data_IF_836867436425
#
_entry.id   IF_836867436425
#
_cell.length_a   1.000
_cell.length_b   1.000
_cell.length_c   1.000
_cell.angle_alpha   90.00
_cell.angle_beta   90.00
_cell.angle_gamma   90.00
#
_symmetry.space_group_name_H-M   'P 1'
#
loop_
_entity.id
_entity.type
_entity.pdbx_description
1 polymer ?
#
# COMPACT_ATOMS: atom_id res chain seq x y z
N UNK A 1 -10.34 -6.54 -5.24
CA UNK A 1 -10.23 -6.56 -6.94
C UNK A 1 -11.31 -7.01 -7.13
N UNK A 2 -12.28 -6.60 -8.26
CA UNK A 2 -13.28 -6.80 -8.96
C UNK A 2 -12.38 -7.66 -9.50
N UNK A 3 -13.22 -8.77 -10.42
CA UNK A 3 -13.23 -9.38 -11.20
C UNK A 3 -13.27 -8.17 -13.32
N UNK A 4 -13.82 -7.10 -12.91
CA UNK A 4 -14.39 -6.77 -14.13
C UNK A 4 -13.16 -5.41 -14.11
N UNK A 5 -11.69 -5.64 -13.22
CA UNK A 5 -10.69 -4.86 -13.15
C UNK A 5 -11.03 -4.01 -12.56
N UNK A 6 -12.09 -3.43 -11.86
CA UNK A 6 -12.55 -2.22 -10.81
C UNK A 6 -11.89 -2.54 -9.45
N UNK A 7 -10.95 -1.50 -9.07
CA UNK A 7 -10.74 -2.08 -7.38
C UNK A 7 -11.56 -0.83 -6.95
N UNK A 8 -12.00 -0.70 -6.12
CA UNK A 8 -13.45 -0.86 -5.69
C UNK A 8 -13.58 -0.48 -3.89
N UNK A 9 -13.27 0.22 -3.04
CA UNK A 9 -13.94 0.36 -1.54
C UNK A 9 -15.40 0.41 -1.59
N UNK A 10 -15.94 -0.69 -0.61
CA UNK A 10 -17.66 -0.58 -0.45
C UNK A 10 -17.45 -0.29 1.20
N UNK A 11 -18.36 0.38 1.46
CA UNK A 11 -18.85 0.36 2.60
C UNK A 11 -20.44 -0.65 2.75
N UNK A 12 -20.21 -1.71 3.48
CA UNK A 12 -21.44 -2.71 3.19
C UNK A 12 -21.57 -2.84 1.71
N UNK A 13 -22.66 -2.69 1.39
CA UNK A 13 -23.33 -3.05 -0.52
C UNK A 13 -22.69 -1.96 -0.81
N UNK A 14 -22.47 -0.91 0.01
CA UNK A 14 -22.57 0.79 -1.16
C UNK A 14 -21.18 1.00 -1.60
N UNK A 15 -20.83 1.38 -2.99
CA UNK A 15 -18.99 1.67 -3.23
C UNK A 15 -19.11 3.34 -2.53
N UNK A 16 -17.93 3.20 -2.00
CA UNK A 16 -17.48 4.49 -2.02
C UNK A 16 -16.25 5.55 -2.42
N UNK A 17 -15.56 4.58 -2.84
CA UNK A 17 -14.47 4.94 -3.89
C UNK A 17 -14.26 3.92 -4.70
N UNK A 18 -13.39 4.16 -6.34
CA UNK A 18 -13.39 3.19 -7.38
C UNK A 18 -12.02 3.74 -8.01
N UNK A 19 -11.07 3.11 -8.70
CA UNK A 19 -10.35 3.31 -9.34
C UNK A 19 -10.36 3.28 -10.87
N UNK A 20 -11.72 3.25 -10.80
CA UNK A 20 -12.34 3.71 -12.35
C UNK A 20 -11.52 2.66 -13.46
N UNK A 21 -11.70 1.53 -13.37
CA UNK A 21 -10.73 0.55 -14.28
C UNK A 21 -11.76 -0.64 -15.03
N UNK A 22 -12.85 -0.53 -14.75
CA UNK A 22 -14.05 -1.04 -14.66
C UNK A 22 -13.84 -1.80 -16.57
N UNK A 23 -13.82 -2.88 -17.33
CA UNK A 23 -13.64 -3.57 -18.10
C UNK A 23 -12.24 -2.79 -19.19
N UNK A 24 -11.15 -2.41 -18.24
CA UNK A 24 -9.69 -2.54 -18.80
C UNK A 24 -9.03 -3.04 -19.22
N UNK A 25 -9.67 -4.26 -18.79
CA UNK A 25 -8.68 -5.35 -18.97
C UNK A 25 -9.49 -7.03 -18.05
N UNK A 26 -8.69 -8.19 -18.26
CA UNK A 26 -8.60 -9.37 -17.75
C UNK A 26 -8.15 -9.57 -16.53
N UNK A 27 -8.10 -10.55 -15.73
CA UNK A 27 -6.94 -10.93 -14.44
C UNK A 27 -5.98 -10.11 -13.70
N UNK A 28 -6.86 -8.96 -13.52
CA UNK A 28 -6.49 -7.90 -13.15
C UNK A 28 -5.99 -7.86 -11.70
N UNK A 29 -4.96 -7.24 -11.21
CA UNK A 29 -4.46 -7.12 -9.76
C UNK A 29 -3.97 -5.93 -9.05
N UNK A 30 -4.13 -5.41 -8.03
CA UNK A 30 -3.08 -4.69 -7.28
C UNK A 30 -2.15 -4.95 -6.66
N UNK A 31 -1.02 -3.60 -6.82
CA UNK A 31 0.28 -4.00 -6.15
C UNK A 31 0.30 -2.55 -5.48
N UNK A 32 0.91 -2.42 -4.07
CA UNK A 32 2.17 -1.60 -3.63
C UNK A 32 3.19 -2.19 -3.94
N UNK A 33 4.05 -0.94 -4.42
CA UNK A 33 5.27 -1.15 -4.35
C UNK A 33 6.15 -0.42 -3.19
N UNK A 34 7.61 -0.94 -3.64
CA UNK A 34 8.73 -0.18 -2.79
C UNK A 34 8.29 0.79 -2.25
N UNK A 35 8.14 1.67 -3.77
CA UNK A 35 8.11 3.07 -3.73
C UNK A 35 7.27 3.59 -3.32
N UNK A 36 6.21 3.33 -2.47
CA UNK A 36 5.03 3.72 -2.21
C UNK A 36 4.10 4.08 -3.22
N UNK A 37 4.02 3.57 -4.46
CA UNK A 37 2.79 3.70 -5.23
C UNK A 37 1.92 2.18 -5.45
N UNK A 38 0.97 2.80 -5.29
CA UNK A 38 -0.29 1.71 -5.23
C UNK A 38 -0.54 1.79 -6.54
N UNK A 39 -0.83 0.37 -7.25
CA UNK A 39 -1.36 0.43 -8.86
C UNK A 39 -1.87 -0.73 -8.90
N UNK A 40 -2.59 -0.53 -10.01
CA UNK A 40 -3.77 -1.17 -10.69
C UNK A 40 -2.53 -2.03 -11.98
N UNK A 41 -3.01 -3.26 -12.30
CA UNK A 41 -2.62 -4.01 -13.48
C UNK A 41 -3.57 -4.85 -14.15
N UNK A 42 -3.38 -5.44 -15.40
CA UNK A 42 -4.22 -6.24 -16.30
C UNK A 42 -3.24 -7.45 -15.89
N UNK A 43 -3.62 -8.41 -16.63
CA UNK A 43 -2.93 -9.38 -16.31
C UNK A 43 -1.88 -9.98 -17.72
N UNK A 44 -1.89 -8.75 -18.70
CA UNK A 44 -0.55 -8.46 -19.23
C UNK A 44 0.30 -7.37 -18.81
N UNK A 45 0.49 -6.96 -17.41
CA UNK A 45 1.47 -6.25 -17.09
C UNK A 45 1.03 -4.85 -17.44
N UNK A 46 0.20 -4.28 -17.99
CA UNK A 46 -0.20 -2.88 -18.49
C UNK A 46 -1.11 -2.34 -17.26
N UNK A 47 -0.29 -1.10 -17.00
CA UNK A 47 -1.09 -0.42 -15.59
C UNK A 47 -1.89 0.30 -15.73
N UNK A 48 -3.02 0.41 -15.36
CA UNK A 48 -4.18 0.79 -15.47
C UNK A 48 -5.05 1.76 -14.75
N UNK A 49 -3.96 2.01 -13.45
CA UNK A 49 -4.39 3.31 -12.56
C UNK A 49 -3.19 2.97 -11.80
N UNK A 50 -3.09 4.43 -11.29
CA UNK A 50 -1.38 4.64 -10.02
C UNK A 50 -1.92 5.74 -9.46
N UNK A 51 -1.95 5.60 -7.70
CA UNK A 51 -2.05 6.73 -6.62
C UNK A 51 -1.33 8.17 -6.34
N UNK A 52 -0.27 7.87 -7.44
CA UNK A 52 1.12 8.99 -7.85
C UNK A 52 1.22 9.43 -6.55
N UNK A 53 2.25 7.81 -5.70
CA UNK A 53 2.73 8.41 -4.12
C UNK A 53 3.79 8.08 -4.08
N UNK A 54 4.45 7.92 -5.28
CA UNK A 54 5.63 7.11 -5.83
C UNK A 54 6.54 7.92 -5.22
N UNK A 55 7.72 7.42 -4.39
CA UNK A 55 8.75 8.55 -3.35
C UNK A 55 10.17 7.32 -3.22
N UNK A 56 10.97 7.58 -2.49
CA UNK A 56 12.05 6.66 -2.26
C UNK A 56 11.83 5.06 -1.96
N UNK A 57 12.54 4.21 -2.07
CA UNK A 57 12.56 2.90 -1.56
C UNK A 57 12.09 2.55 -0.14
N UNK A 58 11.15 2.03 0.18
CA UNK A 58 11.31 2.02 1.45
C UNK A 58 9.75 0.36 2.15
N UNK A 59 9.14 0.55 3.31
CA UNK A 59 8.62 -0.46 3.40
C UNK A 59 7.26 0.34 3.95
N UNK A 60 6.32 0.06 2.61
CA UNK A 60 5.28 0.97 2.78
C UNK A 60 4.22 -0.30 3.04
N UNK A 61 2.93 0.43 3.66
CA UNK A 61 1.34 -0.50 4.34
C UNK A 61 0.44 0.34 3.64
N UNK A 62 -0.76 -0.35 2.81
CA UNK A 62 -1.83 0.51 2.97
C UNK A 62 -2.28 -0.29 3.66
N UNK A 63 -3.23 0.62 4.75
CA UNK A 63 -3.93 0.39 6.10
C UNK A 63 -5.49 1.14 5.33
N UNK A 64 -6.56 -0.45 5.64
CA UNK A 64 -7.76 0.14 5.67
C UNK A 64 -8.47 0.49 7.14
N UNK A 65 -9.03 1.74 7.33
CA UNK A 65 -9.23 2.16 8.65
C UNK A 65 -10.69 1.75 8.87
N UNK A 66 -11.43 1.48 9.51
CA UNK A 66 -12.75 1.05 9.87
C UNK A 66 -13.72 2.54 9.66
N UNK A 67 -12.90 3.55 10.00
CA UNK A 67 -13.92 4.53 9.71
C UNK A 67 -14.64 4.87 7.77
N UNK A 68 -13.41 3.53 6.89
CA UNK A 68 -13.79 3.59 6.16
C UNK A 68 -12.43 4.56 4.65
N UNK A 69 -11.78 5.21 5.37
CA UNK A 69 -10.43 5.84 4.78
C UNK A 69 -9.29 4.83 4.22
N UNK A 70 -8.90 4.83 3.34
CA UNK A 70 -7.64 3.91 2.97
C UNK A 70 -6.69 4.65 2.76
N UNK A 71 -5.02 4.85 3.28
CA UNK A 71 -3.98 5.18 3.55
C UNK A 71 -3.32 4.57 3.43
N UNK A 72 -1.90 5.09 2.91
CA UNK A 72 -0.55 4.20 2.28
C UNK A 72 0.11 4.94 3.33
N UNK A 73 1.52 4.21 4.40
CA UNK A 73 2.15 4.78 5.02
C UNK A 73 3.44 4.02 5.17
N UNK A 74 4.25 5.17 5.70
CA UNK A 74 5.53 4.77 4.95
C UNK A 74 6.37 4.03 7.11
N UNK A 75 6.78 3.06 6.84
CA UNK A 75 7.89 2.86 8.30
C UNK A 75 8.81 3.98 8.38
N UNK A 76 9.04 4.96 9.33
CA UNK A 76 10.09 5.64 9.80
C UNK A 76 11.07 4.66 10.51
N UNK A 77 10.72 4.46 11.39
CA UNK A 77 11.28 3.14 12.82
C UNK A 77 10.19 2.54 12.66
N UNK A 78 11.34 1.10 12.94
CA UNK A 78 10.83 0.26 13.77
C UNK A 78 12.31 -1.13 13.83
N UNK A 79 11.86 -2.01 14.78
CA UNK A 79 12.82 -2.80 15.56
C UNK A 79 12.35 -3.77 14.73
N UNK A 80 13.10 -4.58 14.70
CA UNK A 80 13.41 -6.08 13.81
C UNK A 80 14.92 -6.87 13.42
N UNK A 81 14.49 -8.04 13.38
CA UNK A 81 15.95 -8.97 13.82
C UNK A 81 16.73 -9.40 12.84
N UNK A 82 15.81 -9.18 11.36
CA UNK A 82 16.14 -9.89 10.09
C UNK A 82 17.76 -8.70 9.67
N UNK A 83 18.22 -8.04 10.14
CA UNK A 83 19.73 -8.13 10.49
C UNK A 83 20.18 -7.71 12.01
N UNK A 84 20.62 -8.59 12.51
CA UNK A 84 21.41 -8.13 13.88
C UNK A 84 21.41 -7.16 14.78
N UNK A 85 21.01 -7.31 16.08
CA UNK A 85 21.01 -6.05 16.59
C UNK A 85 21.98 -5.36 17.00
N UNK A 86 22.23 -3.84 17.55
CA UNK A 86 22.98 -3.52 17.88
C UNK A 86 22.05 -2.16 18.86
N UNK A 87 21.75 -2.19 19.78
CA UNK A 87 21.99 -1.39 21.47
C UNK A 87 21.30 -0.22 20.90
N UNK A 88 19.92 -0.05 21.40
CA UNK A 88 19.52 1.26 22.21
C UNK A 88 20.42 1.28 23.32
N UNK A 89 21.72 2.22 23.19
CA UNK A 89 22.51 2.75 23.98
C UNK A 89 21.59 3.73 25.05
N UNK A 90 21.12 2.97 26.25
CA UNK A 90 20.35 4.58 27.24
C UNK A 90 21.73 4.92 27.42
N UNK A 91 21.97 6.40 27.26
CA UNK A 91 22.68 7.55 27.79
C UNK A 91 22.83 6.90 29.41
N UNK A 92 24.64 6.39 29.56
CA UNK A 92 25.20 6.29 30.49
C UNK A 92 24.90 7.33 31.65
N UNK A 93 24.12 7.92 32.42
CA UNK A 93 23.54 8.57 33.44
C UNK A 93 24.99 8.22 34.51
N UNK A 94 26.41 9.10 34.46
CA UNK A 94 27.03 9.14 35.20
C UNK A 94 26.68 9.72 36.29
N UNK A 95 26.38 9.21 37.68
CA UNK A 95 26.15 9.76 38.74
C UNK A 95 27.39 8.90 39.37
#
# INVERSE_FOLDING_TARGET
MQGDCNLVRKRGPQPIWASQTHHRGINCYCILHTDGEMAVFNGNGVRLWRSRTSREEGDYKFVLRSDGEGAIYRAIWYIGINNLPSTFGLPHDQE
#
